data_IF_879866408759
#
_entry.id   IF_879866408759
#
_cell.length_a   1.000
_cell.length_b   1.000
_cell.length_c   1.000
_cell.angle_alpha   90.00
_cell.angle_beta   90.00
_cell.angle_gamma   90.00
#
_symmetry.space_group_name_H-M   'P 1'
#
loop_
_entity.id
_entity.type
_entity.pdbx_description
1 polymer ?
#
# COMPACT_ATOMS: atom_id res chain seq x y z
N UNK A 1 33.05 32.28 6.47
CA UNK A 1 32.24 32.03 7.43
C UNK A 1 30.84 32.81 6.97
N UNK A 2 29.72 31.58 7.26
CA UNK A 2 28.10 31.99 6.66
C UNK A 2 27.79 33.43 7.12
N UNK A 3 27.14 34.51 6.51
CA UNK A 3 26.86 35.26 7.14
C UNK A 3 25.32 35.13 8.44
N UNK A 4 24.81 34.06 8.47
CA UNK A 4 24.05 33.32 9.45
C UNK A 4 24.76 33.17 10.59
N UNK A 5 26.55 32.59 10.77
CA UNK A 5 27.43 32.23 11.37
C UNK A 5 27.46 33.48 12.04
N UNK A 6 28.00 34.62 11.51
CA UNK A 6 28.31 36.11 12.09
C UNK A 6 27.33 36.92 13.02
N UNK A 7 26.00 37.00 12.65
CA UNK A 7 24.99 37.60 13.22
C UNK A 7 24.45 36.22 14.57
N UNK A 8 24.86 35.49 14.67
CA UNK A 8 24.43 34.32 15.64
C UNK A 8 25.57 34.66 16.87
N UNK A 9 26.85 34.43 16.23
CA UNK A 9 28.10 35.26 16.98
C UNK A 9 28.01 36.42 17.60
N UNK A 10 27.24 37.35 16.90
CA UNK A 10 26.98 38.84 17.50
C UNK A 10 25.91 39.10 18.87
N UNK A 11 24.87 38.00 18.62
CA UNK A 11 23.56 37.80 19.67
C UNK A 11 24.68 36.47 20.86
N UNK A 12 25.49 36.43 21.02
CA UNK A 12 26.00 35.80 22.00
C UNK A 12 25.95 34.49 21.93
N UNK A 13 24.94 33.93 20.96
CA UNK A 13 24.90 32.14 20.58
C UNK A 13 26.03 31.74 19.74
N UNK A 14 26.79 30.93 20.94
CA UNK A 14 28.41 30.43 20.67
C UNK A 14 27.60 29.01 21.80
N UNK A 15 28.44 27.89 21.25
CA UNK A 15 28.78 27.40 19.88
C UNK A 15 27.63 27.24 18.95
N UNK A 16 27.56 27.30 17.85
CA UNK A 16 26.75 27.16 16.44
C UNK A 16 26.43 25.56 16.24
N UNK A 17 25.63 24.67 17.14
CA UNK A 17 25.58 23.65 16.30
C UNK A 17 25.14 22.82 15.10
N UNK A 18 25.94 23.06 14.17
CA UNK A 18 25.17 22.34 13.15
C UNK A 18 24.98 20.61 13.27
N UNK A 19 23.62 20.55 12.30
CA UNK A 19 23.48 19.01 12.10
C UNK A 19 24.68 18.28 11.49
N UNK A 20 25.08 17.44 11.76
CA UNK A 20 25.92 16.50 11.63
C UNK A 20 25.32 15.52 10.42
N UNK A 21 24.93 16.40 9.34
CA UNK A 21 25.10 15.02 7.97
C UNK A 21 25.81 14.46 8.05
N UNK A 22 25.64 12.70 8.49
CA UNK A 22 26.05 11.60 7.85
C UNK A 22 25.89 12.02 6.52
N UNK A 23 27.38 11.69 5.60
CA UNK A 23 27.27 11.29 4.19
C UNK A 23 26.10 10.63 4.00
N UNK A 24 25.06 10.49 3.63
CA UNK A 24 24.25 9.28 3.29
C UNK A 24 24.99 8.24 2.31
N UNK A 25 25.98 6.91 2.58
CA UNK A 25 25.98 6.81 1.79
C UNK A 25 25.09 6.25 0.73
N UNK A 26 25.26 6.27 -0.43
CA UNK A 26 24.34 6.18 -1.39
C UNK A 26 24.51 4.50 -1.59
N UNK A 27 24.08 3.60 -0.86
CA UNK A 27 23.80 2.07 -1.16
C UNK A 27 23.02 2.03 -2.29
N UNK A 28 23.64 1.87 -3.43
CA UNK A 28 23.46 1.56 -4.40
C UNK A 28 21.78 0.38 -4.21
N UNK A 29 20.71 1.39 -4.95
CA UNK A 29 19.55 0.85 -4.68
C UNK A 29 19.82 -0.31 -5.40
N UNK A 30 19.26 -2.01 -5.02
CA UNK A 30 19.11 -3.02 -5.34
C UNK A 30 18.32 -2.68 -6.73
N UNK A 31 18.89 -2.76 -7.98
CA UNK A 31 18.56 -3.02 -9.54
C UNK A 31 17.10 -3.50 -9.35
N UNK A 32 16.36 -3.00 -9.71
CA UNK A 32 14.55 -3.19 -9.52
C UNK A 32 13.98 -4.53 -10.55
N UNK A 33 12.91 -5.16 -10.54
CA UNK A 33 13.21 -6.39 -11.00
C UNK A 33 13.80 -6.06 -12.63
N UNK A 34 13.78 -6.86 -13.14
CA UNK A 34 14.16 -6.42 -14.90
C UNK A 34 12.80 -6.38 -15.50
N UNK A 35 12.98 -4.96 -15.99
CA UNK A 35 11.59 -4.30 -16.63
C UNK A 35 10.57 -5.58 -17.50
N UNK A 36 11.88 -6.89 -17.71
CA UNK A 36 11.04 -7.56 -18.47
C UNK A 36 10.14 -8.64 -18.31
N UNK A 37 9.64 -8.48 -16.58
CA UNK A 37 9.09 -9.47 -16.11
C UNK A 37 7.39 -8.81 -15.47
N UNK A 38 8.12 -7.52 -15.37
CA UNK A 38 6.23 -6.34 -15.43
C UNK A 38 5.04 -6.80 -16.75
N UNK A 39 6.15 -7.14 -17.97
CA UNK A 39 5.21 -6.87 -19.03
C UNK A 39 4.51 -7.94 -19.20
N UNK A 40 5.07 -9.41 -19.21
CA UNK A 40 4.48 -10.70 -19.11
C UNK A 40 3.03 -10.82 -17.48
N UNK A 41 3.48 -10.32 -16.69
CA UNK A 41 2.45 -10.20 -15.91
C UNK A 41 1.34 -9.33 -15.88
N UNK A 42 1.17 -8.41 -16.31
CA UNK A 42 0.16 -7.02 -16.75
C UNK A 42 -0.23 -7.86 -17.94
N UNK A 43 0.49 -8.73 -18.65
CA UNK A 43 -0.67 -9.61 -20.11
C UNK A 43 -1.54 -10.83 -19.23
N UNK A 44 -0.46 -11.12 -18.62
CA UNK A 44 -1.49 -12.14 -17.99
C UNK A 44 -2.89 -12.20 -17.05
N UNK A 45 -2.30 -10.81 -16.85
CA UNK A 45 -3.85 -10.43 -15.50
C UNK A 45 -5.04 -9.95 -16.59
N UNK A 46 -4.39 -9.02 -17.31
CA UNK A 46 -5.47 -9.04 -18.06
C UNK A 46 -6.13 -9.49 -19.40
N UNK A 47 -5.57 -10.49 -19.40
CA UNK A 47 -6.17 -11.82 -20.49
C UNK A 47 -6.59 -12.85 -19.58
N UNK A 48 -6.55 -12.72 -18.15
CA UNK A 48 -6.99 -13.92 -17.44
C UNK A 48 -8.49 -14.18 -17.83
N UNK A 49 -8.43 -15.52 -17.38
CA UNK A 49 -9.89 -16.18 -17.39
C UNK A 49 -10.06 -17.20 -16.64
N UNK A 50 -8.99 -17.34 -15.34
CA UNK A 50 -9.25 -18.33 -14.50
C UNK A 50 -10.39 -18.70 -13.89
N UNK A 51 -11.05 -17.38 -13.37
CA UNK A 51 -12.09 -17.64 -12.41
C UNK A 51 -13.69 -16.89 -13.24
N UNK A 52 -14.68 -17.08 -12.29
CA UNK A 52 -15.89 -16.43 -13.39
C UNK A 52 -15.76 -14.83 -13.48
N UNK A 53 -15.38 -14.25 -12.38
CA UNK A 53 -15.34 -12.69 -12.58
C UNK A 53 -14.99 -11.94 -14.28
N UNK A 54 -14.52 -13.24 -14.80
CA UNK A 54 -13.65 -12.19 -16.31
C UNK A 54 -15.09 -11.65 -17.22
N UNK A 55 -15.85 -12.74 -17.12
CA UNK A 55 -17.17 -12.58 -17.58
C UNK A 55 -18.14 -11.08 -17.28
N UNK A 56 -18.15 -10.82 -16.55
CA UNK A 56 -18.97 -9.77 -15.68
C UNK A 56 -17.63 -8.06 -15.20
N UNK A 57 -16.33 -8.41 -15.43
CA UNK A 57 -15.71 -7.36 -15.21
C UNK A 57 -15.87 -6.43 -16.79
N UNK A 58 -15.60 -5.15 -16.53
CA UNK A 58 -15.54 -4.29 -17.38
C UNK A 58 -13.81 -4.50 -17.95
N UNK A 59 -12.90 -4.61 -17.25
CA UNK A 59 -11.48 -4.62 -17.43
C UNK A 59 -10.93 -5.09 -15.77
N UNK A 60 -9.76 -5.41 -15.91
CA UNK A 60 -8.75 -5.69 -15.09
C UNK A 60 -8.28 -4.71 -14.07
N UNK A 61 -8.41 -4.63 -12.91
CA UNK A 61 -7.73 -3.29 -12.11
C UNK A 61 -6.46 -3.78 -11.38
N UNK A 62 -5.28 -3.97 -12.66
CA UNK A 62 -3.69 -4.47 -11.93
C UNK A 62 -2.84 -4.08 -11.09
N UNK A 63 -3.05 -2.81 -10.31
CA UNK A 63 -2.60 -2.10 -9.54
C UNK A 63 -1.39 -0.72 -10.20
N UNK A 64 -1.07 0.65 -9.13
CA UNK A 64 -0.82 1.28 -9.52
C UNK A 64 0.24 1.68 -8.36
N UNK A 65 1.56 2.36 -8.91
CA UNK A 65 2.20 3.18 -8.01
C UNK A 65 4.03 2.92 -8.46
N UNK A 66 4.92 3.11 -7.83
CA UNK A 66 6.14 2.66 -8.07
C UNK A 66 6.56 1.27 -7.97
N UNK A 67 6.85 0.62 -8.50
CA UNK A 67 7.47 -0.80 -9.10
C UNK A 67 8.44 -0.75 -8.13
N UNK A 68 9.28 0.15 -7.54
CA UNK A 68 10.55 0.06 -6.26
C UNK A 68 9.53 0.32 -5.07
N UNK A 69 8.55 0.07 -4.81
CA UNK A 69 8.17 1.06 -3.35
C UNK A 69 8.36 0.21 -2.22
N UNK A 70 9.18 0.57 -1.42
CA UNK A 70 8.78 0.21 -0.12
C UNK A 70 7.61 0.07 0.98
N UNK A 71 6.54 0.77 0.32
CA UNK A 71 4.74 0.68 1.08
C UNK A 71 4.62 0.13 -0.19
N UNK A 72 3.38 -1.32 0.25
CA UNK A 72 2.64 -1.57 -0.30
C UNK A 72 1.18 -1.87 0.33
N UNK A 73 0.33 -0.82 -0.46
CA UNK A 73 -0.93 -0.74 -0.35
C UNK A 73 -1.93 -1.87 -0.67
N UNK A 74 -2.72 -2.61 0.09
CA UNK A 74 -3.29 -4.22 -0.21
C UNK A 74 -5.31 -4.02 -0.12
N UNK A 75 -5.84 -3.52 -0.58
CA UNK A 75 -7.11 -3.90 -0.66
C UNK A 75 -7.98 -4.92 -1.42
N UNK A 76 -9.20 -5.03 -0.96
CA UNK A 76 -10.14 -6.70 -1.44
C UNK A 76 -9.84 -6.57 -2.74
N UNK A 77 -10.98 -5.92 -3.37
CA UNK A 77 -11.17 -6.10 -4.67
C UNK A 77 -11.76 -4.66 -5.68
N UNK A 78 -11.95 -4.63 -6.92
CA UNK A 78 -12.04 -3.26 -7.43
C UNK A 78 -13.70 -3.01 -7.23
N UNK A 79 -13.81 -2.07 -7.29
CA UNK A 79 -15.21 -0.97 -7.26
C UNK A 79 -15.90 -0.82 -8.67
N UNK A 80 -17.09 -0.12 -8.44
CA UNK A 80 -17.39 0.22 -9.94
C UNK A 80 -16.44 1.01 -10.93
N UNK A 81 -16.09 2.07 -9.78
CA UNK A 81 -15.00 2.94 -10.55
C UNK A 81 -13.77 2.60 -11.11
N UNK A 82 -13.35 1.98 -10.12
CA UNK A 82 -11.96 1.05 -10.39
C UNK A 82 -11.95 0.09 -11.79
N UNK A 83 -13.27 -0.63 -12.04
CA UNK A 83 -13.66 -1.65 -12.76
C UNK A 83 -13.71 -0.79 -14.43
N UNK A 84 -14.33 0.11 -14.27
CA UNK A 84 -14.42 1.47 -15.15
C UNK A 84 -12.99 2.04 -16.07
N UNK A 85 -12.43 2.37 -15.33
CA UNK A 85 -10.88 3.20 -15.34
C UNK A 85 -10.00 2.20 -14.99
N UNK A 86 -9.95 1.17 -14.55
CA UNK A 86 -8.74 0.39 -14.92
C UNK A 86 -7.40 0.68 -13.96
N UNK A 87 -7.93 1.60 -12.32
CA UNK A 87 -7.01 1.97 -11.40
C UNK A 87 -7.53 1.59 -10.55
N UNK A 88 -6.91 1.29 -9.26
CA UNK A 88 -7.25 0.62 -8.05
C UNK A 88 -7.16 2.32 -7.02
N UNK A 89 -8.71 2.25 -6.48
CA UNK A 89 -8.68 3.09 -5.13
C UNK A 89 -9.53 4.57 -6.03
N UNK A 90 -10.07 4.98 -7.17
CA UNK A 90 -9.60 5.72 -8.26
C UNK A 90 -11.31 6.96 -7.38
N UNK A 91 -12.48 6.20 -6.80
CA UNK A 91 -13.70 6.73 -5.95
C UNK A 91 -13.38 7.62 -4.98
N UNK A 92 -14.48 7.93 -4.11
CA UNK A 92 -14.56 8.53 -2.91
C UNK A 92 -12.94 7.74 -1.96
N UNK A 93 -13.37 6.56 -2.00
CA UNK A 93 -12.46 5.86 -0.97
C UNK A 93 -11.12 6.19 -1.57
N UNK A 94 -11.02 6.03 -2.30
CA UNK A 94 -8.93 6.52 -3.46
C UNK A 94 -8.98 7.78 -2.78
N UNK A 95 -9.62 8.89 -2.82
CA UNK A 95 -9.44 10.27 -2.13
C UNK A 95 -9.20 10.10 -0.89
N UNK A 96 -10.08 9.72 0.12
CA UNK A 96 -9.85 9.60 1.25
C UNK A 96 -8.05 8.54 1.14
N UNK A 97 -7.89 7.66 0.91
CA UNK A 97 -6.81 6.82 1.19
C UNK A 97 -5.80 7.59 0.55
N UNK A 98 -5.37 8.81 -0.39
CA UNK A 98 -4.63 9.94 -1.33
C UNK A 98 -4.36 10.85 0.22
N UNK A 99 -5.57 11.33 0.78
CA UNK A 99 -4.93 12.05 2.12
C UNK A 99 -4.41 11.41 3.48
N UNK A 100 -5.16 10.32 3.22
CA UNK A 100 -4.14 9.37 4.70
C UNK A 100 -2.78 9.20 4.48
N UNK A 101 -2.53 9.04 3.15
CA UNK A 101 -1.25 8.82 2.51
C UNK A 101 -0.40 9.98 2.94
N UNK A 102 -0.89 11.29 2.45
CA UNK A 102 -0.25 12.27 2.33
C UNK A 102 -0.20 12.91 4.28
N UNK A 103 -1.09 12.51 5.23
CA UNK A 103 -0.95 12.24 6.58
C UNK A 103 0.16 11.96 7.39
N UNK A 104 0.72 11.01 6.39
CA UNK A 104 2.11 10.25 7.25
C UNK A 104 3.26 10.19 5.59
N UNK A 105 3.09 11.67 5.23
CA UNK A 105 4.16 12.43 4.36
C UNK A 105 4.73 11.27 3.49
N UNK A 106 3.22 10.26 2.89
CA UNK A 106 3.41 9.54 1.53
C UNK A 106 2.55 10.34 0.22
N UNK A 107 2.94 9.89 -1.13
CA UNK A 107 1.90 10.12 -1.84
C UNK A 107 2.06 8.68 -2.93
N UNK A 108 0.67 8.96 -3.51
CA UNK A 108 0.38 7.78 -5.19
C UNK A 108 1.43 7.83 -5.77
N UNK A 109 2.38 6.73 -6.17
CA UNK A 109 3.37 6.58 -7.25
C UNK A 109 4.79 6.88 -6.99
N UNK A 110 4.78 7.49 -5.55
CA UNK A 110 5.95 7.59 -4.85
C UNK A 110 6.48 6.78 -3.79
N UNK A 111 7.33 6.10 -3.82
CA UNK A 111 7.33 4.92 -2.88
C UNK A 111 6.42 4.46 -2.39
N UNK A 112 5.30 4.25 -3.20
CA UNK A 112 4.11 3.35 -2.62
C UNK A 112 3.58 2.57 -4.24
N UNK A 113 3.06 1.70 -3.87
CA UNK A 113 2.17 0.67 -4.73
C UNK A 113 0.93 0.30 -4.56
N UNK A 114 0.27 0.47 -4.90
CA UNK A 114 -1.32 0.45 -4.62
C UNK A 114 -2.23 -0.95 -5.06
N UNK A 115 -2.50 -2.01 -4.84
CA UNK A 115 -3.29 -3.18 -4.99
C UNK A 115 -4.18 -4.02 -4.80
N UNK A 116 -4.74 -4.59 -5.18
CA UNK A 116 -6.02 -5.25 -4.39
C UNK A 116 -5.58 -7.08 -4.60
N UNK A 117 -5.81 -8.22 -3.67
CA UNK A 117 -6.07 -9.14 -3.81
C UNK A 117 -6.87 -9.40 -4.86
N UNK A 118 -7.87 -9.45 -5.29
CA UNK A 118 -8.44 -9.90 -6.48
C UNK A 118 -8.37 -8.19 -7.39
N UNK A 119 -8.11 -9.14 -8.46
CA UNK A 119 -7.92 -7.81 -9.92
C UNK A 119 -8.81 -7.92 -10.99
N UNK A 120 -10.53 -8.49 -10.49
CA UNK A 120 -11.47 -8.35 -11.41
C UNK A 120 -12.68 -7.93 -10.08
N UNK A 121 -13.74 -6.88 -10.56
CA UNK A 121 -15.01 -6.29 -9.93
C UNK A 121 -15.86 -7.80 -9.63
N UNK A 122 -16.09 -7.92 -8.55
CA UNK A 122 -17.28 -9.21 -7.93
C UNK A 122 -18.36 -8.56 -8.58
N UNK A 123 -19.69 -8.85 -8.90
CA UNK A 123 -20.81 -8.61 -9.37
C UNK A 123 -21.65 -8.50 -8.13
N UNK A 124 -22.21 -7.02 -8.34
CA UNK A 124 -22.83 -5.72 -7.25
C UNK A 124 -21.43 -5.60 -6.07
N UNK A 125 -20.37 -5.59 -6.01
CA UNK A 125 -19.67 -5.46 -5.17
C UNK A 125 -19.31 -6.27 -4.12
N UNK A 126 -19.70 -7.63 -4.33
CA UNK A 126 -20.14 -8.52 -3.34
C UNK A 126 -18.53 -9.27 -2.91
N UNK A 127 -18.67 -9.79 -1.27
CA UNK A 127 -17.45 -10.02 -1.13
C UNK A 127 -16.75 -11.72 -2.25
N UNK A 128 -15.44 -11.24 -2.28
CA UNK A 128 -14.91 -12.68 -3.02
C UNK A 128 -15.12 -13.80 -2.38
N UNK A 129 -15.28 -14.66 -3.15
CA UNK A 129 -15.54 -16.19 -3.19
C UNK A 129 -14.10 -16.53 -2.90
N UNK A 130 -13.92 -17.78 -1.86
CA UNK A 130 -12.32 -18.52 -1.85
C UNK A 130 -11.80 -18.74 -2.96
N UNK A 131 -12.20 -19.58 -3.79
CA UNK A 131 -12.22 -19.91 -5.18
C UNK A 131 -11.40 -18.44 -6.08
N UNK A 132 -12.25 -17.41 -6.14
CA UNK A 132 -11.77 -16.68 -6.85
C UNK A 132 -10.62 -16.10 -5.99
N UNK A 133 -10.38 -15.81 -4.79
CA UNK A 133 -8.90 -15.53 -4.24
C UNK A 133 -8.23 -16.40 -4.53
N UNK A 134 -8.26 -17.56 -4.76
CA UNK A 134 -7.41 -18.85 -4.86
C UNK A 134 -6.76 -18.37 -6.13
N UNK A 135 -7.24 -18.10 -7.54
CA UNK A 135 -7.41 -18.30 -8.60
C UNK A 135 -6.59 -16.80 -9.25
N UNK A 136 -7.00 -15.74 -8.06
CA UNK A 136 -6.53 -14.23 -7.87
C UNK A 136 -4.76 -14.17 -7.43
N UNK A 137 -4.97 -14.35 -6.49
CA UNK A 137 -3.57 -14.36 -5.61
C UNK A 137 -2.14 -15.22 -6.07
N UNK A 138 -1.94 -15.71 -7.17
CA UNK A 138 -0.84 -15.65 -7.72
C UNK A 138 -0.33 -14.60 -8.44
N UNK A 139 -1.36 -13.69 -9.03
CA UNK A 139 -0.97 -12.56 -9.41
C UNK A 139 -0.61 -11.52 -8.49
N UNK A 140 -0.64 -11.48 -7.37
CA UNK A 140 -0.76 -10.65 -6.13
C UNK A 140 0.85 -10.98 -5.35
N UNK A 141 1.29 -12.30 -5.57
CA UNK A 141 2.51 -12.70 -4.95
C UNK A 141 3.31 -12.60 -6.12
N UNK A 142 3.22 -12.67 -7.12
CA UNK A 142 4.29 -12.08 -8.42
C UNK A 142 4.28 -10.68 -8.60
N UNK A 143 3.54 -9.82 -7.72
CA UNK A 143 3.54 -8.80 -7.75
C UNK A 143 4.85 -8.17 -6.41
N UNK A 144 4.33 -8.73 -5.60
CA UNK A 144 5.31 -8.65 -4.19
C UNK A 144 6.28 -9.03 -4.43
N UNK A 145 6.84 -10.59 -5.28
CA UNK A 145 8.30 -11.09 -5.65
C UNK A 145 8.83 -9.65 -6.57
N UNK A 146 8.31 -8.87 -7.29
CA UNK A 146 8.96 -8.23 -8.18
C UNK A 146 9.11 -7.01 -7.56
N UNK A 147 8.17 -6.09 -6.20
CA UNK A 147 8.44 -4.63 -5.83
C UNK A 147 9.21 -5.16 -4.56
N UNK A 148 9.26 -6.14 -3.89
CA UNK A 148 9.82 -6.29 -2.46
C UNK A 148 9.79 -5.42 -1.89
N UNK A 149 8.74 -4.85 -1.57
CA UNK A 149 7.76 -4.11 -0.43
C UNK A 149 8.62 -4.29 1.09
N UNK A 150 9.11 -3.26 1.66
CA UNK A 150 9.64 -3.57 2.98
C UNK A 150 8.59 -3.24 4.00
N UNK A 151 7.20 -2.92 3.70
CA UNK A 151 6.10 -3.12 4.40
C UNK A 151 4.85 -3.11 3.58
N UNK A 152 4.08 -4.47 4.44
CA UNK A 152 2.80 -4.27 3.19
C UNK A 152 1.45 -3.36 4.13
N UNK A 153 0.58 -2.80 4.03
CA UNK A 153 -0.73 -2.54 4.64
C UNK A 153 -1.66 -3.08 4.32
N UNK A 154 -2.41 -3.91 4.54
CA UNK A 154 -3.39 -4.59 4.52
C UNK A 154 -4.68 -3.72 5.11
N UNK A 155 -5.39 -3.13 3.78
CA UNK A 155 -6.66 -2.14 4.24
C UNK A 155 -8.22 -3.29 4.13
N UNK A 156 -8.77 -3.02 5.18
CA UNK A 156 -9.74 -3.40 5.73
C UNK A 156 -10.17 -5.15 5.98
N UNK A 157 -11.79 -5.69 6.61
CA UNK A 157 -11.47 -7.19 7.39
C UNK A 157 -10.86 -7.83 5.74
N UNK A 158 -11.35 -7.86 5.06
CA UNK A 158 -11.80 -8.96 3.68
C UNK A 158 -9.91 -8.55 3.21
N UNK A 159 -9.72 -8.44 2.99
CA UNK A 159 -7.65 -8.07 2.69
C UNK A 159 -7.02 -8.59 4.00
N UNK A 160 -6.65 -8.15 5.02
CA UNK A 160 -6.39 -9.01 6.30
C UNK A 160 -6.56 -10.30 6.52
N UNK A 161 -8.06 -10.71 6.26
CA UNK A 161 -8.35 -12.23 6.95
C UNK A 161 -7.65 -12.96 5.52
N UNK A 162 -7.72 -12.42 3.96
CA UNK A 162 -7.26 -13.40 3.30
C UNK A 162 -5.67 -13.54 3.11
N UNK A 163 -5.08 -12.20 3.72
CA UNK A 163 -3.64 -12.38 3.69
C UNK A 163 -2.93 -13.24 4.51
N UNK A 164 -3.62 -12.98 6.26
CA UNK A 164 -3.46 -13.69 6.78
C UNK A 164 -3.80 -15.18 7.30
N UNK A 165 -4.85 -15.87 6.30
CA UNK A 165 -5.46 -17.04 6.52
C UNK A 165 -5.65 -16.98 7.55
N UNK A 166 -7.15 -15.97 7.74
CA UNK A 166 -7.46 -15.85 9.95
C UNK A 166 -9.11 -15.29 9.54
N UNK A 167 -9.48 -15.89 9.94
CA UNK A 167 -10.93 -15.15 10.39
C UNK A 167 -11.71 -14.11 11.27
N UNK A 168 -10.29 -13.73 12.09
CA UNK A 168 -10.32 -13.18 13.38
C UNK A 168 -10.97 -11.15 13.28
N UNK A 169 -11.15 -10.85 13.54
CA UNK A 169 -11.60 -9.31 13.35
C UNK A 169 -10.66 -8.61 13.48
N UNK A 170 -10.88 -7.51 12.69
CA UNK A 170 -10.36 -6.08 12.21
C UNK A 170 -9.42 -5.60 14.07
N UNK A 171 -10.87 -5.17 14.57
CA UNK A 171 -9.85 -4.82 15.76
C UNK A 171 -8.88 -5.77 16.67
N UNK A 172 -9.19 -7.23 16.35
CA UNK A 172 -7.96 -8.46 17.06
C UNK A 172 -6.54 -8.32 15.94
N UNK A 173 -6.92 -8.01 14.79
CA UNK A 173 -5.57 -7.56 14.04
C UNK A 173 -4.85 -6.24 14.36
N UNK A 174 -5.25 -5.13 14.14
CA UNK A 174 -4.85 -3.87 14.49
C UNK A 174 -3.94 -3.90 15.64
N UNK A 175 -2.92 -2.55 15.22
CA UNK A 175 -1.82 -2.57 16.10
C UNK A 175 -0.73 -3.36 16.38
N UNK A 176 -0.55 -4.58 15.99
CA UNK A 176 0.62 -5.64 16.12
C UNK A 176 1.25 -5.50 14.52
N UNK A 177 2.53 -5.80 14.42
CA UNK A 177 3.14 -6.75 12.99
C UNK A 177 3.27 -7.65 12.65
N UNK A 178 2.12 -8.22 11.86
CA UNK A 178 2.17 -9.61 11.01
C UNK A 178 3.56 -9.98 10.36
N UNK A 179 2.95 -10.82 9.17
CA UNK A 179 3.73 -11.51 8.24
C UNK A 179 3.10 -11.86 6.87
N UNK A 180 3.11 -11.62 5.77
CA UNK A 180 2.67 -12.06 4.60
C UNK A 180 3.63 -12.47 3.26
N UNK A 181 3.94 -13.43 2.76
CA UNK A 181 5.24 -13.70 1.73
C UNK A 181 6.61 -13.20 2.38
N UNK A 182 6.47 -13.30 4.09
CA UNK A 182 7.86 -13.25 4.73
C UNK A 182 8.36 -11.60 4.80
N UNK A 183 6.99 -10.75 4.22
CA UNK A 183 7.35 -9.31 4.60
C UNK A 183 6.39 -8.52 5.65
N UNK A 184 6.88 -7.40 6.04
CA UNK A 184 6.23 -7.60 7.37
C UNK A 184 4.68 -6.72 6.92
N UNK A 185 3.33 -6.77 7.81
CA UNK A 185 2.22 -6.88 7.39
C UNK A 185 1.81 -5.92 8.61
N UNK A 186 0.99 -4.88 7.95
CA UNK A 186 -0.01 -3.86 9.38
C UNK A 186 -1.72 -3.85 9.03
N UNK A 187 -2.25 -4.01 9.67
CA UNK A 187 -3.62 -4.21 9.27
C UNK A 187 -4.04 -2.66 9.52
N UNK A 188 -5.50 -1.89 8.72
CA UNK A 188 -6.16 -0.71 8.64
C UNK A 188 -7.39 -1.19 8.16
N UNK A 189 -7.73 -0.18 8.56
CA UNK A 189 -9.40 0.00 8.38
C UNK A 189 -9.46 -0.06 6.70
N UNK A 190 -10.61 -0.07 6.05
CA UNK A 190 -10.68 -0.04 4.76
C UNK A 190 -11.25 1.62 4.60
N UNK A 191 -10.86 2.49 3.35
CA UNK A 191 -11.03 3.59 3.46
C UNK A 191 -12.78 3.69 2.99
N UNK A 192 -13.28 3.11 2.19
CA UNK A 192 -14.80 3.06 2.12
C UNK A 192 -15.68 2.58 3.36
N UNK A 193 -14.88 1.88 4.36
CA UNK A 193 -15.70 1.91 5.96
C UNK A 193 -15.09 3.06 6.65
N UNK A 194 -14.32 3.97 6.64
CA UNK A 194 -13.97 4.90 6.74
C UNK A 194 -14.73 6.26 6.19
N UNK A 195 -15.55 6.08 5.51
CA UNK A 195 -16.23 7.39 4.97
C UNK A 195 -18.07 7.39 5.50
N UNK A 196 -18.05 5.67 6.01
CA UNK A 196 -19.24 5.57 7.01
C UNK A 196 -19.41 5.65 8.40
N UNK A 197 -18.34 5.22 8.67
CA UNK A 197 -17.72 5.19 10.32
C UNK A 197 -17.12 5.82 10.39
N UNK A 198 -17.35 7.48 10.75
CA UNK A 198 -15.69 8.36 10.77
C UNK A 198 -15.09 8.61 11.75
N UNK A 199 -15.56 7.88 12.90
CA UNK A 199 -15.28 7.78 15.04
C UNK A 199 -13.95 6.68 14.37
N UNK A 200 -13.89 5.63 13.40
CA UNK A 200 -12.84 4.48 13.29
C UNK A 200 -11.95 5.36 12.76
N UNK A 201 -11.46 6.59 12.20
CA UNK A 201 -10.94 7.56 11.81
C UNK A 201 -9.59 7.77 12.63
N UNK A 202 -9.93 7.92 13.83
CA UNK A 202 -8.95 7.69 14.63
C UNK A 202 -8.25 6.57 14.84
N UNK A 203 -8.78 5.51 15.03
CA UNK A 203 -7.93 4.07 14.97
C UNK A 203 -7.04 3.83 14.31
N UNK A 204 -7.79 4.08 12.91
CA UNK A 204 -6.53 4.37 11.42
C UNK A 204 -5.61 5.00 11.44
N UNK A 205 -5.86 6.48 12.07
CA UNK A 205 -4.70 7.33 12.32
C UNK A 205 -3.34 6.32 12.90
N UNK A 206 -3.75 5.82 14.32
CA UNK A 206 -3.18 5.39 15.26
C UNK A 206 -1.79 4.34 14.54
N UNK A 207 -2.82 3.19 13.39
CA UNK A 207 -2.49 2.34 12.26
C UNK A 207 -1.57 2.87 11.54
N UNK A 208 -1.81 4.23 10.79
CA UNK A 208 -0.54 4.75 9.97
C UNK A 208 0.42 5.12 10.85
N UNK A 209 0.37 5.71 11.97
CA UNK A 209 1.86 6.12 12.91
C UNK A 209 2.02 5.00 12.81
N UNK A 210 1.66 3.55 13.40
CA UNK A 210 2.32 2.62 13.78
C UNK A 210 3.14 1.85 12.63
N UNK A 211 2.55 2.22 11.11
CA UNK A 211 3.11 1.39 10.21
C UNK A 211 4.32 2.17 10.08
N UNK A 212 4.36 3.70 10.22
CA UNK A 212 5.39 4.73 9.88
C UNK A 212 6.76 4.94 10.84
N UNK A 213 6.24 3.98 12.17
CA UNK A 213 7.04 3.85 13.05
C UNK A 213 7.87 2.30 12.67
N UNK A 214 6.92 1.17 12.47
CA UNK A 214 7.88 -0.35 11.98
C UNK A 214 8.80 0.27 10.91
N UNK A 215 8.12 1.03 9.86
CA UNK A 215 9.07 0.99 8.51
C UNK A 215 10.01 1.36 9.44
N UNK A 216 10.52 2.85 10.04
CA UNK A 216 11.31 3.61 10.49
C UNK A 216 12.58 2.28 10.65
N UNK A 217 12.16 1.58 11.68
CA UNK A 217 12.92 1.05 12.15
C UNK A 217 13.16 -0.56 11.50
N UNK A 218 12.43 -0.91 10.11
CA UNK A 218 13.40 -1.68 8.92
C UNK A 218 14.43 -1.44 8.36
#
# INVERSE_FOLDING_TARGET
MSRRAVVLAEMGIKPVWKLRTKPRVETPSPSGPPANEWIPLKAAVSGCTKCGLHKTRTQTVFGVGDENADWMLIGEAPGAEEDRLGDPFVGQAGRLLDNMLAAIGLSRGKNVYIANVLKCRPPGNRNPTPEEVAQCSPHLLKQIELIKPRLIVAMGRFAAQTLLESDSSIASLRGRVHRYAGVPLIVTYHPAYLLRTLEDKAKTWEDLVFARKTMAGL
#
